data_IF_682565154753
#
_entry.id   IF_682565154753
#
_cell.length_a   1.000
_cell.length_b   1.000
_cell.length_c   1.000
_cell.angle_alpha   90.00
_cell.angle_beta   90.00
_cell.angle_gamma   90.00
#
_symmetry.space_group_name_H-M   'P 1'
#
loop_
_entity.id
_entity.type
_entity.pdbx_description
1 polymer ?
#
# COMPACT_ATOMS: atom_id res chain seq x y z
N UNK A 1 -17.35 -11.02 4.28
CA UNK A 1 -17.01 -10.08 3.42
C UNK A 1 -17.25 -8.83 4.30
N UNK A 2 -17.98 -8.64 5.62
CA UNK A 2 -18.01 -7.58 5.72
C UNK A 2 -16.84 -6.76 6.63
N UNK A 3 -16.05 -7.27 7.39
CA UNK A 3 -14.39 -6.47 7.60
C UNK A 3 -13.69 -5.86 6.84
N UNK A 4 -13.53 -5.79 5.43
CA UNK A 4 -12.72 -5.37 4.52
C UNK A 4 -13.68 -3.75 4.12
N UNK A 5 -14.82 -3.66 4.46
CA UNK A 5 -15.65 -2.46 4.13
C UNK A 5 -15.68 -1.42 5.24
N UNK A 6 -15.58 -2.10 6.40
CA UNK A 6 -15.74 -1.08 7.75
C UNK A 6 -14.92 -0.97 7.90
N UNK A 7 -13.00 -0.94 8.07
CA UNK A 7 -12.03 -0.82 7.81
C UNK A 7 -12.05 0.38 6.27
N UNK A 8 -12.25 0.22 5.27
CA UNK A 8 -12.21 1.43 4.32
C UNK A 8 -13.52 2.41 4.58
N UNK A 9 -14.43 1.98 5.42
CA UNK A 9 -15.26 2.99 5.76
C UNK A 9 -14.48 4.11 6.59
N UNK A 10 -13.85 3.95 7.48
CA UNK A 10 -12.86 4.39 8.60
C UNK A 10 -12.34 5.28 7.86
N UNK A 11 -11.53 5.11 7.27
CA UNK A 11 -10.42 5.93 6.50
C UNK A 11 -11.13 7.24 5.72
N UNK A 12 -12.14 6.94 4.74
CA UNK A 12 -12.89 7.46 4.62
C UNK A 12 -12.91 9.07 5.50
N UNK A 13 -13.03 8.88 6.94
CA UNK A 13 -12.97 10.40 7.35
C UNK A 13 -12.06 10.63 7.90
N UNK A 14 -10.77 10.54 7.28
CA UNK A 14 -9.60 10.63 8.14
C UNK A 14 -9.36 11.40 6.72
N UNK A 15 -8.05 12.71 7.73
CA UNK A 15 -7.66 13.46 6.58
C UNK A 15 -6.78 13.27 5.92
N UNK A 16 -6.22 13.86 4.90
CA UNK A 16 -4.98 13.33 3.73
C UNK A 16 -3.88 12.87 4.81
N UNK A 17 -3.52 13.66 5.87
CA UNK A 17 -2.19 13.62 6.86
C UNK A 17 -2.57 12.38 7.17
N UNK A 18 -3.54 12.55 8.20
CA UNK A 18 -3.46 10.75 8.92
C UNK A 18 -3.55 9.19 7.92
N UNK A 19 -4.30 9.64 6.77
CA UNK A 19 -4.21 8.71 6.08
C UNK A 19 -2.59 7.96 5.44
N UNK A 20 -2.02 9.39 5.03
CA UNK A 20 -0.74 9.22 5.05
C UNK A 20 0.40 8.87 6.19
N UNK A 21 0.18 9.11 7.33
CA UNK A 21 1.16 8.74 8.54
C UNK A 21 0.49 7.20 8.70
N UNK A 22 -0.54 6.58 8.63
CA UNK A 22 -0.84 5.47 8.84
C UNK A 22 -0.28 4.48 7.65
N UNK A 23 -0.40 5.19 6.25
CA UNK A 23 0.38 4.13 5.21
C UNK A 23 1.98 3.98 5.56
N UNK A 24 2.80 5.37 6.07
CA UNK A 24 4.18 5.58 6.47
C UNK A 24 4.35 3.89 7.76
N UNK A 25 3.37 3.73 8.61
CA UNK A 25 3.33 2.82 9.61
C UNK A 25 3.36 1.65 8.85
N UNK A 26 2.42 1.53 7.90
CA UNK A 26 2.60 -0.08 7.10
C UNK A 26 3.78 -0.36 6.19
N UNK A 27 4.52 0.91 6.02
CA UNK A 27 5.79 1.10 5.43
C UNK A 27 6.77 0.69 6.21
N UNK A 28 6.85 0.98 6.74
CA UNK A 28 7.61 0.23 8.38
C UNK A 28 7.26 -1.04 8.53
N UNK A 29 6.05 -1.95 8.80
CA UNK A 29 5.88 -2.77 8.71
C UNK A 29 6.53 -3.44 7.95
N UNK A 30 6.16 -3.16 6.74
CA UNK A 30 7.09 -3.91 5.40
C UNK A 30 8.41 -4.08 5.11
N UNK A 31 9.04 -2.54 5.93
CA UNK A 31 10.37 -2.78 6.07
C UNK A 31 10.75 -3.87 7.08
N UNK A 32 10.08 -4.24 7.91
CA UNK A 32 9.81 -5.59 8.88
C UNK A 32 9.62 -6.42 8.54
N UNK A 33 9.28 -7.25 7.57
CA UNK A 33 8.90 -8.26 7.31
C UNK A 33 7.69 -8.58 6.66
N UNK A 34 6.38 -7.32 6.65
CA UNK A 34 5.01 -7.30 5.77
C UNK A 34 5.30 -7.88 4.55
N UNK A 35 4.56 -8.57 4.32
CA UNK A 35 4.36 -8.73 3.02
C UNK A 35 3.80 -8.07 1.77
N UNK A 36 4.47 -7.30 0.76
CA UNK A 36 3.95 -6.13 0.25
C UNK A 36 2.84 -6.05 -0.29
N UNK A 37 2.28 -7.62 -0.93
CA UNK A 37 0.70 -7.73 -1.76
C UNK A 37 0.00 -6.94 -0.41
N UNK A 38 0.51 -7.15 1.19
CA UNK A 38 -0.47 -6.56 2.06
C UNK A 38 -0.40 -5.13 2.56
N UNK A 39 0.81 -4.66 2.05
CA UNK A 39 1.42 -3.13 1.63
C UNK A 39 0.67 -2.73 1.02
N UNK A 40 0.43 -2.97 -0.43
CA UNK A 40 -0.28 -2.70 -1.24
C UNK A 40 -2.14 -2.44 -1.22
N UNK A 41 -2.49 -3.78 -0.99
CA UNK A 41 -4.13 -3.84 -0.38
C UNK A 41 -4.54 -3.11 0.62
N UNK A 42 -3.65 -3.02 1.63
CA UNK A 42 -4.26 -1.78 2.79
C UNK A 42 -3.55 -0.34 2.74
N UNK A 43 -2.87 0.11 1.78
CA UNK A 43 -2.88 1.21 1.24
C UNK A 43 -3.61 1.80 0.30
N UNK A 44 -4.56 0.59 -0.70
CA UNK A 44 -5.54 1.05 -1.46
C UNK A 44 -6.62 1.38 -0.82
N UNK A 45 -7.26 0.77 0.73
CA UNK A 45 -8.23 0.62 1.05
C UNK A 45 -7.67 2.00 1.78
N UNK A 46 -6.73 2.64 2.40
CA UNK A 46 -6.63 4.11 3.57
C UNK A 46 -6.51 4.91 2.61
N UNK A 47 -6.12 4.77 1.06
CA UNK A 47 -5.77 5.89 0.32
C UNK A 47 -7.06 6.45 -0.70
N UNK A 48 -8.07 4.98 -0.45
CA UNK A 48 -9.25 5.17 -1.28
C UNK A 48 -9.78 4.96 -2.54
N UNK A 49 -8.46 5.00 -3.21
CA UNK A 49 -8.42 5.10 -4.48
C UNK A 49 -6.93 3.91 -4.72
N UNK A 50 -6.62 3.21 -6.06
CA UNK A 50 -5.29 2.55 -6.33
C UNK A 50 -3.95 3.99 -6.35
N UNK A 51 -4.81 4.99 -7.78
CA UNK A 51 -4.09 6.27 -7.98
C UNK A 51 -3.35 6.23 -6.73
N UNK A 52 -4.24 6.84 -5.49
CA UNK A 52 -3.59 7.70 -4.95
C UNK A 52 -2.93 6.73 -3.69
N UNK A 53 -2.81 5.39 -3.35
CA UNK A 53 -1.90 4.53 -2.78
C UNK A 53 -0.45 4.23 -3.84
N UNK A 54 -0.37 4.72 -5.50
CA UNK A 54 0.68 4.81 -5.90
C UNK A 54 1.45 5.85 -5.29
N UNK A 55 1.09 7.15 -5.94
CA UNK A 55 1.41 8.54 -5.17
C UNK A 55 2.21 8.17 -3.96
N UNK A 56 1.25 7.98 -2.65
CA UNK A 56 2.00 7.73 -1.78
C UNK A 56 3.03 6.97 -0.95
N UNK A 57 2.52 5.56 -1.79
CA UNK A 57 3.66 4.60 -1.87
C UNK A 57 5.40 5.31 -2.60
N UNK A 58 5.23 5.86 -4.13
CA UNK A 58 6.26 6.40 -4.47
C UNK A 58 7.04 7.32 -3.38
N UNK A 59 6.06 8.43 -2.79
CA UNK A 59 6.75 9.13 -1.96
C UNK A 59 7.61 8.54 -0.47
N UNK A 60 6.92 7.35 -0.57
CA UNK A 60 7.44 6.62 1.15
C UNK A 60 8.40 5.63 0.69
N UNK A 61 8.92 5.22 -0.45
CA UNK A 61 9.42 4.50 -1.03
C UNK A 61 10.54 4.68 -1.50
N UNK A 62 11.74 4.04 -1.77
CA UNK A 62 12.76 4.78 -2.96
C UNK A 62 12.75 3.76 -4.09
N UNK A 63 12.93 4.41 -4.91
CA UNK A 63 13.00 3.45 -6.50
C UNK A 63 13.57 2.24 -5.87
N UNK A 64 14.87 1.89 -5.51
CA UNK A 64 15.29 0.55 -5.08
C UNK A 64 14.56 -0.53 -4.33
N UNK A 65 13.74 0.26 -3.39
CA UNK A 65 12.91 -0.39 -2.48
C UNK A 65 11.82 -0.89 -3.15
N UNK A 66 11.05 -0.07 -3.95
CA UNK A 66 10.15 -0.56 -5.15
C UNK A 66 10.67 -1.76 -6.08
N UNK A 67 11.37 -1.47 -6.74
CA UNK A 67 11.76 -2.35 -8.00
C UNK A 67 11.94 -3.43 -7.10
N UNK A 68 12.83 -3.87 -5.71
CA UNK A 68 13.12 -5.06 -4.76
C UNK A 68 11.79 -5.92 -4.62
N UNK A 69 11.08 -4.78 -4.41
CA UNK A 69 9.47 -5.74 -3.86
C UNK A 69 9.00 -6.16 -5.37
N UNK A 70 8.91 -5.65 -6.08
CA UNK A 70 8.11 -6.25 -7.12
C UNK A 70 8.88 -7.36 -7.90
N UNK A 71 9.98 -7.32 -7.22
CA UNK A 71 11.08 -8.49 -7.86
C UNK A 71 10.76 -9.79 -7.08
N UNK A 72 10.34 -9.31 -5.76
CA UNK A 72 10.19 -10.66 -4.95
C UNK A 72 8.82 -11.80 -4.70
N UNK A 73 8.12 -10.86 -5.99
CA UNK A 73 6.39 -11.68 -6.38
C UNK A 73 6.62 -12.30 -7.15
N UNK A 74 5.72 -13.19 -7.61
CA UNK A 74 5.78 -13.94 -8.68
C UNK A 74 4.30 -14.36 -9.42
N UNK A 75 3.78 -14.56 -10.51
CA UNK A 75 2.68 -14.68 -10.84
C UNK A 75 1.42 -13.19 -10.91
N UNK A 76 0.15 -13.69 -10.28
CA UNK A 76 -0.68 -12.73 -10.08
C UNK A 76 -0.27 -11.76 -9.49
N UNK A 77 -0.08 -11.84 -8.28
CA UNK A 77 0.45 -11.30 -7.27
C UNK A 77 1.42 -9.99 -7.88
N UNK A 78 2.54 -10.86 -8.32
CA UNK A 78 3.73 -9.85 -9.17
C UNK A 78 2.66 -8.68 -10.20
N UNK A 79 2.18 -9.39 -10.53
CA UNK A 79 1.10 -8.61 -11.83
C UNK A 79 0.54 -7.29 -11.12
N UNK A 80 -0.02 -7.36 -9.94
CA UNK A 80 -0.88 -6.28 -9.19
C UNK A 80 0.27 -5.32 -8.22
N UNK A 81 1.56 -6.22 -7.88
CA UNK A 81 2.51 -5.38 -7.12
C UNK A 81 3.30 -4.05 -8.09
N UNK A 82 3.55 -4.87 -9.02
CA UNK A 82 3.79 -3.85 -10.51
C UNK A 82 2.94 -3.04 -10.48
N UNK A 83 1.41 -2.93 -10.57
CA UNK A 83 0.52 -2.28 -10.81
C UNK A 83 0.64 -1.02 -9.75
N UNK A 84 1.37 -1.02 -8.18
CA UNK A 84 1.36 -0.40 -7.45
C UNK A 84 2.50 0.60 -7.51
N UNK A 85 3.85 -0.27 -7.72
CA UNK A 85 5.28 0.32 -7.27
C UNK A 85 6.08 0.56 -8.64
N UNK A 86 5.50 0.61 -10.09
CA UNK A 86 6.05 0.64 -11.04
C UNK A 86 5.75 2.33 -11.42
#
# INVERSE_FOLDING_TARGET
MLHADLGASLYKTWSAEQQRDEIAKLVEGYRAGLPVLILCRMTEAIAGSRKRAREILHELMTPEERQEAAGRETGEARALVLDFLR
#
